data_IF_871562020002
#
_entry.id   IF_871562020002
#
_cell.length_a   1.000
_cell.length_b   1.000
_cell.length_c   1.000
_cell.angle_alpha   90.00
_cell.angle_beta   90.00
_cell.angle_gamma   90.00
#
_symmetry.space_group_name_H-M   'P 1'
#
loop_
_entity.id
_entity.type
_entity.pdbx_description
1 polymer ?
#
# COMPACT_ATOMS: atom_id res chain seq x y z
N UNK A 1 51.30 20.20 -8.77
CA UNK A 1 50.36 19.46 -7.61
C UNK A 1 49.18 20.05 -7.60
N UNK A 2 48.11 19.86 -8.27
CA UNK A 2 46.80 20.18 -7.95
C UNK A 2 46.28 19.46 -7.17
N UNK A 3 46.05 19.50 -5.97
CA UNK A 3 44.74 18.78 -4.71
C UNK A 3 43.26 18.96 -5.50
N UNK A 4 42.90 17.70 -5.81
CA UNK A 4 41.87 17.80 -6.24
C UNK A 4 40.60 17.99 -4.78
N UNK A 5 40.18 18.92 -5.00
CA UNK A 5 39.43 19.58 -3.80
C UNK A 5 37.94 18.74 -4.34
N UNK A 6 37.86 17.14 -4.37
CA UNK A 6 36.39 16.68 -4.08
C UNK A 6 35.45 17.38 -3.03
N UNK A 7 34.55 18.88 -3.56
CA UNK A 7 33.78 18.84 -3.00
C UNK A 7 32.88 17.78 -2.28
N UNK A 8 32.64 17.47 -1.24
CA UNK A 8 31.47 16.62 -0.91
C UNK A 8 30.22 17.49 -0.79
N UNK A 9 29.41 17.05 -1.76
CA UNK A 9 28.36 17.86 -1.67
C UNK A 9 27.32 17.83 -0.63
N UNK A 10 27.14 18.52 0.32
CA UNK A 10 26.10 18.33 1.15
C UNK A 10 24.61 17.86 1.07
N UNK A 11 24.60 16.36 1.26
CA UNK A 11 23.23 15.89 1.28
C UNK A 11 22.63 16.00 1.86
N UNK A 12 21.32 16.90 1.89
CA UNK A 12 20.32 16.62 2.73
C UNK A 12 19.30 15.83 2.78
N UNK A 13 18.02 15.79 4.39
CA UNK A 13 17.39 14.95 4.41
C UNK A 13 15.84 15.40 3.84
N UNK A 14 15.12 14.50 3.53
CA UNK A 14 14.01 14.35 3.10
C UNK A 14 13.12 13.09 4.19
N UNK A 15 12.72 14.34 5.06
CA UNK A 15 12.18 13.39 5.89
C UNK A 15 10.03 13.50 5.79
N UNK A 16 9.88 12.25 6.27
CA UNK A 16 8.36 11.77 6.10
C UNK A 16 7.60 11.33 7.47
N UNK A 17 6.35 11.85 7.60
CA UNK A 17 5.79 11.71 8.85
C UNK A 17 5.23 10.16 8.10
N UNK A 18 5.50 9.26 8.88
CA UNK A 18 4.87 7.88 8.66
C UNK A 18 3.65 7.74 9.63
N UNK A 19 1.82 7.43 9.01
CA UNK A 19 1.17 7.72 9.83
C UNK A 19 0.47 6.70 8.64
N UNK A 20 -0.89 6.34 9.60
CA UNK A 20 -2.02 5.88 8.79
C UNK A 20 -1.71 4.17 8.29
N UNK A 21 -2.86 3.42 7.85
CA UNK A 21 -2.09 2.24 7.84
C UNK A 21 -1.10 1.47 7.04
N UNK A 22 -0.37 0.17 6.84
CA UNK A 22 0.59 0.04 6.26
C UNK A 22 0.17 -0.11 4.68
N UNK A 23 -0.78 0.55 3.97
CA UNK A 23 -0.96 0.50 2.42
C UNK A 23 -0.74 2.24 2.59
N UNK A 24 -1.17 2.48 3.24
CA UNK A 24 -0.55 4.64 3.14
C UNK A 24 1.04 4.52 3.67
N UNK A 25 1.15 4.04 4.15
CA UNK A 25 2.74 3.83 4.36
C UNK A 25 3.83 3.90 3.48
N UNK A 26 3.07 2.22 2.94
CA UNK A 26 3.65 2.21 1.62
C UNK A 26 3.98 3.62 0.54
N UNK A 27 3.11 4.12 0.39
CA UNK A 27 2.46 5.48 -0.62
C UNK A 27 3.60 6.71 -0.13
N UNK A 28 3.77 6.37 0.69
CA UNK A 28 4.37 7.87 1.65
C UNK A 28 5.78 7.50 1.33
N UNK A 29 6.23 6.11 1.55
CA UNK A 29 7.72 5.93 1.39
C UNK A 29 8.19 5.73 0.09
N UNK A 30 7.28 5.44 -0.81
CA UNK A 30 7.16 5.32 -2.18
C UNK A 30 6.73 6.25 -3.20
N UNK A 31 6.58 7.41 -2.62
CA UNK A 31 6.49 9.20 -3.37
C UNK A 31 7.72 9.52 -2.74
N UNK A 32 8.15 10.28 -1.36
CA UNK A 32 9.40 10.16 -0.62
C UNK A 32 10.44 9.57 -1.25
N UNK A 33 10.31 8.49 -1.42
CA UNK A 33 11.73 7.60 -2.01
C UNK A 33 12.07 8.03 -3.50
N UNK A 34 10.96 8.47 -4.16
CA UNK A 34 11.31 8.77 -5.63
C UNK A 34 11.65 10.42 -5.87
N UNK A 35 11.35 11.17 -4.69
CA UNK A 35 12.04 12.60 -4.82
C UNK A 35 13.11 12.78 -4.05
N UNK A 36 13.63 11.81 -3.18
CA UNK A 36 14.64 11.71 -2.43
C UNK A 36 15.81 11.71 -3.42
N UNK A 37 15.95 10.54 -4.24
CA UNK A 37 16.40 9.90 -5.25
C UNK A 37 16.53 11.22 -6.47
N UNK A 38 15.40 11.58 -7.04
CA UNK A 38 15.65 12.59 -8.44
C UNK A 38 16.17 13.86 -7.31
N UNK A 39 16.38 14.40 -6.52
CA UNK A 39 16.87 15.46 -5.41
C UNK A 39 18.16 15.32 -4.82
N UNK A 40 18.92 13.88 -4.86
CA UNK A 40 20.08 13.14 -3.79
C UNK A 40 19.66 13.63 -3.03
N UNK A 41 18.62 13.28 -2.22
CA UNK A 41 18.45 13.64 -0.46
C UNK A 41 18.62 12.16 0.12
N UNK A 42 18.68 12.17 1.67
CA UNK A 42 18.67 11.21 2.66
C UNK A 42 17.33 10.89 2.60
N UNK A 43 16.97 9.42 2.55
CA UNK A 43 14.81 9.64 3.17
C UNK A 43 15.44 8.76 4.24
N UNK A 44 14.42 9.51 5.17
CA UNK A 44 14.16 9.05 6.67
C UNK A 44 12.80 9.10 6.90
N UNK A 45 12.29 7.95 7.43
CA UNK A 45 11.12 7.93 7.98
C UNK A 45 11.17 8.08 9.19
N UNK A 46 10.70 9.38 9.82
CA UNK A 46 9.96 9.85 10.94
C UNK A 46 8.57 9.21 11.85
N UNK A 47 8.70 8.82 13.16
CA UNK A 47 7.41 8.06 13.68
C UNK A 47 7.38 9.41 14.86
N UNK A 48 5.73 9.39 15.47
CA UNK A 48 5.35 10.15 16.67
C UNK A 48 5.24 9.26 17.56
N UNK A 49 5.41 8.89 18.65
CA UNK A 49 5.17 7.72 19.50
C UNK A 49 3.72 8.44 20.06
N UNK A 50 3.48 9.58 20.61
CA UNK A 50 1.77 9.82 20.77
C UNK A 50 1.23 9.36 19.95
N UNK A 51 1.14 9.57 18.13
CA UNK A 51 -0.04 9.29 17.47
C UNK A 51 -0.66 7.56 17.31
N UNK A 52 0.97 6.70 18.35
CA UNK A 52 0.67 5.48 17.94
C UNK A 52 0.24 4.88 19.07
N UNK A 53 0.03 5.57 19.83
CA UNK A 53 -0.35 4.80 21.51
C UNK A 53 -2.15 4.92 21.56
N UNK A 54 -2.76 5.76 20.46
CA UNK A 54 -4.25 5.78 20.63
C UNK A 54 -4.76 4.54 19.48
N UNK A 55 -4.22 3.97 18.82
CA UNK A 55 -4.47 3.26 17.82
C UNK A 55 -4.53 1.80 17.97
N UNK A 56 -5.17 1.11 18.29
CA UNK A 56 -4.92 -1.11 18.81
C UNK A 56 -4.11 -1.53 18.02
N UNK A 57 -3.40 -0.66 17.10
CA UNK A 57 -2.05 -1.07 16.41
C UNK A 57 -0.90 -0.88 16.62
N UNK A 58 -0.01 -0.40 17.73
CA UNK A 58 0.88 0.18 18.23
C UNK A 58 1.91 -1.10 18.28
N UNK A 59 1.63 -2.17 18.53
CA UNK A 59 2.41 -3.52 18.54
C UNK A 59 3.09 -3.33 16.88
N UNK A 60 2.23 -3.25 15.70
CA UNK A 60 2.71 -3.02 14.61
C UNK A 60 3.72 -2.40 13.69
N UNK A 61 4.06 -1.19 14.40
CA UNK A 61 4.90 -0.05 13.77
C UNK A 61 6.43 -0.50 14.05
N UNK A 62 6.59 -0.91 15.18
CA UNK A 62 8.27 -1.84 15.22
C UNK A 62 8.36 -2.81 14.74
N UNK A 63 7.11 -3.66 13.98
CA UNK A 63 7.20 -4.70 13.65
C UNK A 63 7.30 -4.49 11.93
N UNK A 64 6.83 -3.54 11.26
CA UNK A 64 6.53 -2.74 10.05
C UNK A 64 8.21 -2.05 10.02
N UNK A 65 9.01 -1.23 10.85
CA UNK A 65 9.99 -0.74 10.53
C UNK A 65 11.14 -1.78 10.87
N UNK A 66 10.87 -2.95 11.52
CA UNK A 66 11.81 -3.97 11.33
C UNK A 66 11.98 -5.19 10.50
N UNK A 67 10.96 -5.24 9.51
CA UNK A 67 10.41 -5.40 8.22
C UNK A 67 10.26 -5.33 6.96
N UNK A 68 9.40 -4.52 6.68
CA UNK A 68 8.94 -4.08 5.20
C UNK A 68 10.24 -2.62 5.08
N UNK A 69 9.70 -1.92 6.31
CA UNK A 69 11.10 -0.47 6.38
C UNK A 69 12.10 -0.71 6.58
N UNK A 70 13.12 -1.91 6.88
CA UNK A 70 13.84 -2.05 7.63
C UNK A 70 15.09 -1.78 6.99
N UNK A 71 15.61 -1.15 5.76
CA UNK A 71 16.44 -1.11 5.20
C UNK A 71 16.64 0.51 4.74
N UNK A 72 15.44 1.46 5.39
CA UNK A 72 15.41 2.87 5.43
C UNK A 72 15.83 3.17 6.65
N UNK A 73 16.48 4.42 6.76
CA UNK A 73 16.61 5.04 8.03
C UNK A 73 15.19 5.89 8.68
N UNK A 74 15.73 5.93 10.33
CA UNK A 74 14.04 5.64 10.76
C UNK A 74 14.72 7.19 11.72
N UNK A 75 13.90 8.18 12.24
CA UNK A 75 13.71 8.71 13.24
C UNK A 75 12.76 9.34 14.29
N UNK A 76 13.02 9.39 15.37
CA UNK A 76 11.54 9.91 16.19
C UNK A 76 11.40 11.54 15.95
N UNK A 77 10.09 12.08 15.64
CA UNK A 77 9.73 13.32 16.13
C UNK A 77 10.26 14.31 16.46
N UNK A 78 10.73 13.86 17.74
CA UNK A 78 11.09 14.26 18.90
C UNK A 78 12.23 14.71 18.38
N UNK A 79 12.93 13.82 17.83
CA UNK A 79 14.80 13.93 17.77
C UNK A 79 14.99 14.92 16.65
N UNK A 80 14.19 15.65 15.80
CA UNK A 80 14.35 16.21 14.72
C UNK A 80 14.45 17.72 14.87
N UNK A 81 15.73 18.24 14.39
CA UNK A 81 15.70 20.00 15.13
C UNK A 81 14.90 20.65 13.56
N UNK A 82 14.04 21.20 13.72
CA UNK A 82 12.88 21.87 13.05
C UNK A 82 13.56 23.59 12.54
N UNK A 83 14.81 23.82 12.92
CA UNK A 83 15.51 25.22 12.93
C UNK A 83 16.13 25.20 11.48
N UNK A 84 16.15 24.61 10.41
CA UNK A 84 16.31 24.57 9.06
C UNK A 84 15.60 23.37 8.45
N UNK A 85 14.55 23.52 8.81
CA UNK A 85 13.59 22.27 7.63
C UNK A 85 12.71 23.41 7.00
N UNK A 86 12.36 23.06 6.08
CA UNK A 86 11.27 23.25 4.98
C UNK A 86 10.10 22.01 4.92
N UNK A 87 8.85 22.68 5.86
CA UNK A 87 7.57 21.83 6.07
C UNK A 87 6.95 21.82 4.66
N UNK A 88 6.51 20.80 3.88
CA UNK A 88 5.53 20.86 2.64
C UNK A 88 4.52 19.62 3.38
N UNK A 89 3.03 20.41 3.57
CA UNK A 89 2.02 19.24 3.78
C UNK A 89 1.33 19.39 2.45
N UNK A 90 1.01 17.71 2.13
CA UNK A 90 0.45 17.53 1.02
C UNK A 90 -1.41 17.99 0.38
N UNK A 91 -1.42 18.94 -0.30
CA UNK A 91 -3.00 19.41 -0.41
C UNK A 91 -3.83 18.74 -1.03
N UNK A 92 -3.60 17.50 -1.92
CA UNK A 92 -4.69 16.47 -2.19
C UNK A 92 -4.14 15.25 -2.57
N UNK A 93 -4.46 14.03 -1.72
CA UNK A 93 -4.28 13.02 -1.38
C UNK A 93 -3.72 12.08 -2.66
N UNK A 94 -4.68 12.55 -3.47
CA UNK A 94 -4.53 12.19 -5.08
C UNK A 94 -3.38 12.82 -6.32
N UNK A 95 -3.24 13.89 -5.91
CA UNK A 95 -2.48 14.61 -7.04
C UNK A 95 -0.94 14.38 -6.85
N UNK A 96 -0.83 15.01 -8.02
CA UNK A 96 0.59 14.03 -8.45
C UNK A 96 1.38 15.55 -8.49
N UNK A 97 2.49 16.10 -7.37
CA UNK A 97 3.47 17.21 -7.57
C UNK A 97 4.75 17.06 -7.87
N UNK A 98 5.23 17.51 -9.43
CA UNK A 98 6.47 17.65 -9.51
C UNK A 98 7.03 18.17 -8.73
N UNK A 99 7.37 19.29 -8.46
CA UNK A 99 7.89 20.42 -7.78
C UNK A 99 7.70 20.74 -6.09
N UNK A 100 8.06 19.68 -5.33
CA UNK A 100 8.10 19.42 -4.02
C UNK A 100 9.11 20.13 -3.71
N UNK A 101 10.35 20.15 -4.15
CA UNK A 101 11.84 20.29 -3.78
C UNK A 101 11.52 21.31 -4.58
N UNK A 102 11.85 22.75 -4.29
CA UNK A 102 12.07 23.86 -5.21
C UNK A 102 13.69 24.43 -4.72
N UNK A 103 14.75 24.30 -3.60
CA UNK A 103 15.50 24.31 -3.65
C UNK A 103 16.25 23.27 -2.81
N UNK A 104 17.55 22.91 -2.72
CA UNK A 104 18.51 22.07 -2.28
C UNK A 104 19.40 22.73 -0.90
N UNK A 105 18.47 23.60 -0.11
CA UNK A 105 19.32 24.68 0.45
C UNK A 105 18.94 23.94 2.26
N UNK A 106 17.84 23.01 2.33
CA UNK A 106 17.41 23.03 3.61
C UNK A 106 16.78 21.29 3.41
N UNK A 107 16.73 21.01 4.64
CA UNK A 107 16.11 19.57 5.00
C UNK A 107 14.58 19.63 4.42
N UNK A 108 13.69 18.81 4.23
CA UNK A 108 12.35 19.12 3.90
C UNK A 108 11.74 18.03 5.02
N UNK A 109 11.26 18.29 5.56
CA UNK A 109 9.68 17.52 6.18
C UNK A 109 8.22 17.65 5.81
N UNK A 110 7.37 16.14 4.98
CA UNK A 110 6.50 16.05 4.29
C UNK A 110 5.54 15.26 5.30
N UNK A 111 4.32 15.88 4.93
CA UNK A 111 3.06 15.51 5.25
C UNK A 111 2.02 15.31 4.67
N UNK A 112 2.01 13.78 4.46
CA UNK A 112 0.76 13.85 3.63
C UNK A 112 0.52 12.30 3.19
N UNK A 113 -0.29 11.70 2.45
CA UNK A 113 -0.38 10.30 1.71
C UNK A 113 0.02 9.81 0.73
N UNK A 114 0.41 11.06 -0.04
CA UNK A 114 0.66 10.82 -1.50
C UNK A 114 0.18 9.64 -2.28
N UNK A 115 -0.97 9.66 -2.82
CA UNK A 115 -1.56 8.15 -3.34
C UNK A 115 -1.51 8.61 -4.46
N UNK A 116 -0.58 8.61 -5.77
CA UNK A 116 -0.90 9.00 -6.85
C UNK A 116 0.21 8.03 -7.31
N UNK A 117 -0.42 7.15 -8.36
CA UNK A 117 0.81 5.82 -9.19
C UNK A 117 2.30 6.29 -9.81
N UNK A 118 1.93 7.86 -10.13
CA UNK A 118 3.02 8.51 -10.90
C UNK A 118 4.41 8.30 -9.70
N UNK A 119 3.90 9.02 -8.63
CA UNK A 119 5.17 8.38 -7.73
C UNK A 119 6.32 7.57 -7.94
N UNK A 120 5.30 6.13 -8.40
CA UNK A 120 6.11 5.06 -8.61
C UNK A 120 6.58 4.73 -9.74
N UNK A 121 6.35 5.37 -10.59
CA UNK A 121 6.87 5.25 -11.83
C UNK A 121 8.37 4.90 -12.69
N UNK A 122 9.00 6.00 -12.14
CA UNK A 122 10.87 5.70 -12.27
C UNK A 122 11.12 4.86 -10.81
N UNK A 123 10.52 4.47 -10.19
CA UNK A 123 11.43 3.95 -8.52
C UNK A 123 10.80 2.10 -8.25
N UNK A 124 9.92 1.90 -9.40
CA UNK A 124 8.70 0.86 -9.04
C UNK A 124 9.52 -0.30 -8.83
N UNK A 125 10.34 -1.04 -9.66
CA UNK A 125 11.13 -2.09 -9.79
C UNK A 125 12.05 -2.20 -8.56
N UNK A 126 12.90 -1.57 -8.29
CA UNK A 126 13.58 -1.21 -6.58
C UNK A 126 12.84 -1.35 -5.65
N UNK A 127 11.76 -0.34 -5.20
CA UNK A 127 11.16 -0.53 -4.44
C UNK A 127 10.36 -1.35 -4.51
N UNK A 128 9.50 -1.79 -5.13
CA UNK A 128 9.12 -3.30 -5.30
C UNK A 128 9.93 -4.54 -4.36
N UNK A 129 11.06 -4.62 -4.89
CA UNK A 129 12.42 -5.22 -4.38
C UNK A 129 12.86 -5.14 -2.86
N UNK A 130 12.92 -4.29 -2.33
CA UNK A 130 13.01 -3.73 -1.21
C UNK A 130 11.93 -4.05 -0.15
N UNK A 131 10.53 -4.06 -0.96
CA UNK A 131 9.44 -4.51 0.01
C UNK A 131 8.99 -5.62 -0.42
N UNK A 132 9.97 -6.65 -0.82
CA UNK A 132 9.43 -8.12 -0.48
C UNK A 132 10.41 -8.83 0.20
N UNK A 133 9.59 -9.91 0.98
CA UNK A 133 10.11 -10.63 2.43
C UNK A 133 9.71 -11.99 1.83
N UNK A 134 11.21 -12.66 1.13
CA UNK A 134 11.20 -13.91 0.74
C UNK A 134 11.15 -14.68 1.70
N UNK A 135 11.40 -14.90 3.11
CA UNK A 135 11.56 -15.79 3.78
C UNK A 135 10.15 -15.42 4.50
N UNK A 136 8.93 -14.53 4.63
CA UNK A 136 7.36 -14.81 4.80
C UNK A 136 6.96 -15.21 3.90
N UNK A 137 7.25 -14.74 2.39
CA UNK A 137 6.49 -15.49 1.15
C UNK A 137 6.43 -17.05 1.00
N UNK A 138 8.06 -17.53 1.32
CA UNK A 138 8.42 -19.00 1.34
C UNK A 138 7.15 -19.79 2.64
N UNK A 139 7.56 -18.94 3.70
CA UNK A 139 6.67 -19.64 4.93
C UNK A 139 4.98 -19.55 4.48
N UNK A 140 4.25 -18.71 3.66
CA UNK A 140 3.11 -18.75 3.64
C UNK A 140 2.85 -19.36 2.21
N UNK A 141 3.64 -19.55 0.87
CA UNK A 141 3.82 -20.71 0.17
C UNK A 141 4.17 -21.92 0.60
N UNK A 142 4.46 -22.92 1.55
CA UNK A 142 4.33 -23.60 1.94
C UNK A 142 2.86 -24.20 2.85
N UNK A 143 2.94 -23.50 3.59
CA UNK A 143 1.13 -23.65 3.95
C UNK A 143 0.21 -23.11 3.01
N UNK A 144 0.13 -22.89 2.10
CA UNK A 144 -1.09 -22.27 1.01
C UNK A 144 -0.40 -22.69 -0.25
N UNK A 145 -1.29 -24.39 -0.59
CA UNK A 145 -0.97 -24.94 -1.96
C UNK A 145 -1.16 -24.20 -3.31
N UNK A 146 -2.76 -23.70 -3.07
CA UNK A 146 -3.61 -23.16 -4.37
C UNK A 146 -3.07 -21.51 -5.02
N UNK A 147 -2.01 -20.85 -4.15
CA UNK A 147 -1.56 -19.52 -4.58
C UNK A 147 -1.40 -19.45 -5.86
N UNK A 148 -1.41 -20.25 -6.81
CA UNK A 148 -0.66 -19.90 -8.11
C UNK A 148 -1.80 -19.89 -9.09
N UNK A 149 -2.55 -20.50 -8.30
CA UNK A 149 -4.16 -20.70 -8.99
C UNK A 149 -5.21 -19.77 -8.85
N UNK A 150 -5.06 -19.07 -7.81
CA UNK A 150 -5.75 -18.02 -7.07
C UNK A 150 -5.86 -16.74 -7.10
N UNK A 151 -7.21 -16.32 -7.28
CA UNK A 151 -7.35 -14.75 -6.89
C UNK A 151 -7.60 -14.78 -5.03
N UNK A 152 -7.31 -13.48 -4.43
CA UNK A 152 -7.31 -13.22 -3.35
C UNK A 152 -8.82 -11.96 -3.92
N UNK A 153 -10.24 -12.50 -2.51
CA UNK A 153 -10.92 -11.06 -2.36
C UNK A 153 -10.39 -10.65 -1.23
N UNK A 154 -10.20 -9.08 -1.29
CA UNK A 154 -9.78 -7.79 -0.02
C UNK A 154 -11.58 -7.47 0.31
N UNK A 155 -12.13 -7.37 1.44
CA UNK A 155 -13.41 -6.70 1.76
C UNK A 155 -12.53 -5.84 3.38
N UNK A 156 -12.87 -4.49 2.61
CA UNK A 156 -12.22 -3.62 4.33
C UNK A 156 -13.72 -2.83 4.52
N UNK A 157 -13.99 -3.18 5.40
CA UNK A 157 -15.02 -2.71 6.73
C UNK A 157 -15.47 -2.11 7.61
N UNK A 158 -14.28 -2.57 8.66
CA UNK A 158 -14.27 -2.12 9.96
C UNK A 158 -14.18 -0.47 10.37
N UNK A 159 -13.38 0.40 9.90
CA UNK A 159 -13.56 2.12 10.19
C UNK A 159 -14.05 2.60 8.68
N UNK A 160 -13.98 1.52 8.04
CA UNK A 160 -15.17 2.23 6.76
C UNK A 160 -16.39 2.46 7.07
N UNK A 161 -17.29 1.40 7.55
CA UNK A 161 -18.77 1.63 8.24
C UNK A 161 -18.96 2.92 8.44
N UNK A 162 -18.00 3.69 9.33
CA UNK A 162 -18.60 4.85 9.60
C UNK A 162 -18.05 5.88 8.87
N UNK A 163 -17.62 6.11 7.74
CA UNK A 163 -16.65 7.14 7.04
C UNK A 163 -17.71 7.52 5.87
N UNK A 164 -18.25 8.24 5.47
CA UNK A 164 -19.17 8.47 4.51
C UNK A 164 -18.18 8.34 2.89
N UNK A 165 -16.92 8.97 3.11
CA UNK A 165 -16.22 8.70 1.94
C UNK A 165 -15.73 7.67 1.24
N UNK A 166 -15.33 6.65 2.36
CA UNK A 166 -15.41 5.57 1.87
C UNK A 166 -17.17 4.35 1.48
N UNK A 167 -17.55 5.16 1.48
CA UNK A 167 -18.99 3.99 1.39
C UNK A 167 -19.24 4.03 -0.32
N UNK A 168 -20.09 2.59 -0.60
CA UNK A 168 -20.12 2.30 -1.80
C UNK A 168 -21.04 1.04 -2.28
N UNK A 169 -21.99 0.45 -2.60
CA UNK A 169 -22.78 -0.54 -2.82
C UNK A 169 -21.21 -1.65 -3.00
N UNK A 170 -21.26 -2.29 -2.10
CA UNK A 170 -20.04 -3.44 -2.10
C UNK A 170 -20.72 -5.06 -2.20
N UNK A 171 -21.53 -4.63 -2.30
CA UNK A 171 -22.50 -6.35 -2.27
C UNK A 171 -22.25 -6.48 -4.07
N UNK A 172 -23.08 -5.33 -4.58
CA UNK A 172 -22.92 -5.33 -5.78
C UNK A 172 -22.00 -5.30 -6.86
N UNK A 173 -21.08 -4.16 -6.25
CA UNK A 173 -19.56 -4.43 -6.84
C UNK A 173 -18.62 -6.11 -6.72
N UNK A 174 -18.78 -6.30 -5.51
CA UNK A 174 -18.46 -8.11 -5.22
C UNK A 174 -18.58 -9.10 -6.06
N UNK A 175 -20.17 -9.02 -6.18
CA UNK A 175 -20.77 -9.54 -6.87
C UNK A 175 -20.28 -9.63 -8.37
N UNK A 176 -20.42 -8.43 -9.26
CA UNK A 176 -19.92 -8.26 -10.28
C UNK A 176 -18.52 -8.43 -10.46
N UNK A 177 -17.88 -8.60 -9.60
CA UNK A 177 -15.71 -8.66 -9.76
C UNK A 177 -15.63 -9.93 -10.27
N UNK A 178 -16.34 -10.76 -8.77
CA UNK A 178 -16.70 -12.55 -8.97
C UNK A 178 -16.90 -12.96 -10.43
N UNK A 179 -18.40 -12.18 -10.69
CA UNK A 179 -19.11 -12.88 -11.92
C UNK A 179 -18.50 -12.83 -13.21
N UNK A 180 -17.14 -11.21 -12.89
CA UNK A 180 -16.06 -11.08 -13.99
C UNK A 180 -15.37 -12.11 -14.31
N UNK A 181 -14.69 -12.02 -13.09
CA UNK A 181 -13.45 -13.59 -13.06
C UNK A 181 -13.58 -14.90 -13.34
N UNK A 182 -15.00 -15.27 -13.21
CA UNK A 182 -15.30 -16.67 -13.65
C UNK A 182 -15.84 -16.57 -15.31
N UNK A 183 -16.63 -15.71 -15.74
CA UNK A 183 -16.53 -15.48 -17.03
C UNK A 183 -15.10 -15.55 -17.70
N UNK A 184 -13.89 -14.59 -16.73
CA UNK A 184 -12.86 -14.40 -17.91
C UNK A 184 -12.01 -16.45 -17.81
N UNK A 185 -12.02 -16.49 -16.90
CA UNK A 185 -11.17 -17.96 -17.05
C UNK A 185 -12.29 -18.70 -17.25
N UNK A 186 -13.65 -18.84 -17.86
CA UNK A 186 -14.14 -19.57 -18.57
C UNK A 186 -14.35 -20.75 -17.26
N UNK A 187 -14.42 -20.85 -16.07
CA UNK A 187 -14.83 -21.63 -15.16
C UNK A 187 -15.10 -20.93 -13.66
N UNK A 188 -16.62 -21.44 -13.57
CA UNK A 188 -17.31 -21.83 -12.67
C UNK A 188 -16.50 -21.91 -11.10
N UNK A 189 -15.74 -23.01 -11.50
CA UNK A 189 -14.76 -23.17 -10.53
C UNK A 189 -13.44 -22.31 -9.94
N UNK A 190 -13.06 -21.45 -10.06
CA UNK A 190 -12.08 -20.47 -9.47
C UNK A 190 -11.74 -20.36 -8.15
N UNK A 191 -10.90 -20.62 -7.94
CA UNK A 191 -10.31 -20.46 -6.52
C UNK A 191 -10.10 -18.96 -5.41
N UNK A 192 -10.69 -18.75 -4.58
CA UNK A 192 -11.06 -17.39 -3.86
C UNK A 192 -10.09 -17.40 -2.36
N UNK A 193 -9.42 -16.90 -2.35
CA UNK A 193 -9.44 -16.74 -1.23
C UNK A 193 -9.78 -15.78 -0.52
N UNK A 194 -10.82 -15.24 0.72
CA UNK A 194 -11.21 -14.31 1.00
C UNK A 194 -10.94 -13.89 2.18
N UNK A 195 -10.15 -12.39 2.24
CA UNK A 195 -9.82 -11.82 3.16
C UNK A 195 -10.13 -10.30 3.65
N UNK A 196 -10.52 -10.39 5.00
CA UNK A 196 -10.94 -9.53 5.62
C UNK A 196 -10.82 -8.91 7.21
N UNK A 197 -10.99 -7.63 7.33
CA UNK A 197 -10.84 -7.45 8.96
C UNK A 197 -12.50 -7.79 9.63
N UNK A 198 -13.35 -8.18 8.72
CA UNK A 198 -14.49 -8.33 9.40
C UNK A 198 -14.96 -9.44 8.58
N UNK A 199 -14.41 -10.98 8.82
CA UNK A 199 -14.15 -12.43 8.30
C UNK A 199 -15.60 -13.04 8.79
N UNK A 200 -15.98 -12.77 9.89
CA UNK A 200 -17.25 -13.23 10.24
C UNK A 200 -18.65 -12.78 9.80
N UNK A 201 -18.85 -11.62 9.32
CA UNK A 201 -19.58 -10.87 8.06
C UNK A 201 -19.34 -11.65 6.66
N UNK A 202 -18.18 -11.79 6.22
CA UNK A 202 -17.44 -12.30 4.61
C UNK A 202 -18.21 -14.07 4.72
N UNK A 203 -18.04 -14.71 5.85
CA UNK A 203 -18.94 -16.31 6.27
C UNK A 203 -20.54 -15.94 6.21
N UNK A 204 -20.94 -15.22 6.97
CA UNK A 204 -22.86 -14.88 6.58
C UNK A 204 -23.54 -14.05 5.35
N UNK A 205 -22.21 -13.43 4.56
CA UNK A 205 -22.59 -13.04 3.50
C UNK A 205 -23.06 -13.31 2.41
N UNK A 206 -24.07 -13.14 1.56
CA UNK A 206 -24.20 -14.16 0.47
C UNK A 206 -23.77 -14.12 -0.63
N UNK A 207 -22.78 -12.92 -1.13
CA UNK A 207 -22.05 -12.82 -2.09
C UNK A 207 -21.12 -14.03 -2.00
N UNK A 208 -20.34 -13.94 -0.63
CA UNK A 208 -19.29 -14.73 -0.67
C UNK A 208 -19.86 -16.48 -0.16
N UNK A 209 -20.76 -16.46 0.17
CA UNK A 209 -21.27 -18.18 0.61
C UNK A 209 -21.49 -18.48 -0.78
N UNK A 210 -22.01 -18.06 -1.79
CA UNK A 210 -22.24 -18.52 -2.90
C UNK A 210 -21.07 -19.05 -3.50
N UNK A 211 -19.87 -18.47 -3.53
CA UNK A 211 -18.76 -18.46 -4.18
C UNK A 211 -18.17 -20.29 -4.39
N UNK A 212 -18.37 -21.35 -5.18
CA UNK A 212 -18.05 -22.61 -5.31
C UNK A 212 -16.95 -23.24 -4.46
N UNK A 213 -16.04 -22.43 -4.83
CA UNK A 213 -14.67 -22.69 -4.58
C UNK A 213 -14.05 -21.43 -3.65
N UNK A 214 -14.16 -21.33 -2.40
CA UNK A 214 -13.64 -20.19 -1.58
C UNK A 214 -12.52 -20.95 -0.38
N UNK A 215 -12.06 -20.26 0.18
CA UNK A 215 -11.15 -20.32 1.72
C UNK A 215 -11.51 -18.82 2.21
N UNK A 216 -11.85 -18.93 3.43
CA UNK A 216 -11.62 -17.51 4.53
C UNK A 216 -10.60 -17.57 4.99
N UNK A 217 -10.07 -16.69 5.03
CA UNK A 217 -8.97 -16.15 5.64
C UNK A 217 -8.60 -15.57 7.09
N UNK A 218 -8.29 -16.18 7.55
CA UNK A 218 -8.22 -15.80 9.41
C UNK A 218 -7.39 -16.01 10.37
N UNK A 219 -6.96 -14.84 11.31
CA UNK A 219 -5.87 -14.91 12.35
C UNK A 219 -4.90 -14.83 11.51
N UNK A 220 -4.53 -13.85 10.24
CA UNK A 220 -3.46 -13.67 9.79
C UNK A 220 -2.85 -12.30 10.63
N UNK A 221 -1.47 -12.09 11.01
CA UNK A 221 -1.06 -10.92 10.89
C UNK A 221 -0.82 -10.17 9.70
N UNK A 222 -1.39 -8.30 10.04
CA UNK A 222 -1.75 -7.52 8.51
C UNK A 222 0.06 -8.04 7.78
N UNK A 223 0.81 -7.96 8.14
CA UNK A 223 2.40 -7.88 7.33
C UNK A 223 1.88 -9.13 6.49
N UNK A 224 2.00 -10.22 7.08
CA UNK A 224 1.64 -11.90 6.11
C UNK A 224 0.10 -11.66 5.27
N UNK A 225 -0.87 -11.32 5.82
CA UNK A 225 -1.86 -10.61 4.90
C UNK A 225 -1.71 -9.66 3.77
N UNK A 226 -0.90 -8.83 3.60
CA UNK A 226 -0.14 -8.16 2.54
C UNK A 226 0.33 -9.23 1.74
N UNK A 227 1.56 -9.74 2.23
CA UNK A 227 2.17 -10.90 1.67
C UNK A 227 1.55 -12.13 0.68
N UNK A 228 0.26 -12.66 1.50
CA UNK A 228 -0.44 -13.55 1.04
C UNK A 228 -1.28 -12.93 -0.33
N UNK A 229 -2.05 -11.81 0.00
CA UNK A 229 -2.48 -11.32 -0.95
C UNK A 229 -1.72 -11.31 -2.36
N UNK A 230 -0.60 -10.84 -2.29
CA UNK A 230 0.96 -10.73 -3.30
C UNK A 230 1.25 -12.37 -3.60
N UNK A 231 0.91 -13.07 -3.20
CA UNK A 231 1.04 -14.30 -3.77
C UNK A 231 -0.01 -15.13 -4.22
N UNK A 232 -1.60 -14.55 -4.59
CA UNK A 232 -2.22 -14.88 -5.58
C UNK A 232 -1.98 -14.44 -6.88
N UNK A 233 -1.29 -15.63 -7.38
CA UNK A 233 -0.65 -14.81 -8.50
C UNK A 233 -1.82 -14.55 -9.69
N UNK A 234 -2.78 -15.35 -9.79
CA UNK A 234 -3.97 -15.14 -10.61
C UNK A 234 -4.78 -13.08 -10.30
N UNK A 235 -4.07 -12.78 -9.05
CA UNK A 235 -4.29 -11.50 -9.35
C UNK A 235 -5.49 -11.10 -7.82
N UNK A 236 -6.57 -10.40 -7.97
CA UNK A 236 -7.34 -10.12 -6.64
C UNK A 236 -8.33 -9.39 -7.38
N UNK A 237 -9.46 -9.53 -6.61
CA UNK A 237 -10.72 -8.07 -6.16
C UNK A 237 -10.34 -7.31 -5.31
N UNK A 238 -10.08 -5.94 -5.29
CA UNK A 238 -9.75 -5.40 -4.66
C UNK A 238 -10.95 -4.42 -3.63
N UNK A 239 -10.89 -3.80 -2.06
CA UNK A 239 -11.70 -3.08 -1.69
C UNK A 239 -11.32 -1.62 -2.29
N UNK A 240 -11.62 -0.71 -2.00
CA UNK A 240 -11.46 0.82 -2.00
C UNK A 240 -9.89 0.90 -0.96
N UNK A 241 -9.49 0.37 -0.92
CA UNK A 241 -8.09 0.11 0.18
C UNK A 241 -6.76 0.03 -0.19
N UNK A 242 -6.21 0.84 0.03
CA UNK A 242 -4.42 1.24 -0.23
C UNK A 242 -3.87 -0.18 -0.06
N UNK A 243 -4.40 -0.60 1.10
CA UNK A 243 -3.83 -2.09 1.49
C UNK A 243 -4.00 -3.21 0.19
N UNK A 244 -5.13 -3.36 -0.20
CA UNK A 244 -5.10 -4.04 -1.48
C UNK A 244 -4.41 -4.15 -2.77
N UNK A 245 -4.39 -2.63 -2.83
CA UNK A 245 -4.03 -1.92 -4.25
C UNK A 245 -2.07 -2.63 -3.90
N UNK A 246 -1.91 -2.13 -2.86
CA UNK A 246 -0.42 -2.37 -2.64
C UNK A 246 -0.20 -4.05 -3.10
N UNK A 247 -0.77 -4.88 -1.92
CA UNK A 247 -0.47 -6.46 -2.62
C UNK A 247 -0.48 -6.88 -4.47
N UNK A 248 -1.41 -5.97 -4.77
CA UNK A 248 -1.28 -6.17 -6.27
C UNK A 248 -0.10 -5.82 -6.62
N UNK A 249 0.67 -4.87 -6.24
CA UNK A 249 1.71 -3.88 -6.51
C UNK A 249 2.82 -5.12 -6.37
N UNK A 250 2.85 -5.66 -5.06
CA UNK A 250 3.91 -6.50 -4.93
C UNK A 250 3.77 -8.30 -5.84
N UNK A 251 2.49 -8.09 -6.40
CA UNK A 251 2.06 -9.37 -7.27
C UNK A 251 3.38 -9.64 -8.42
N UNK A 252 4.15 -10.16 -8.82
CA UNK A 252 5.17 -10.11 -9.87
C UNK A 252 4.43 -10.09 -10.88
N UNK A 253 3.86 -11.53 -11.10
CA UNK A 253 3.13 -11.80 -12.40
C UNK A 253 2.01 -10.79 -13.52
N UNK A 254 2.93 -10.39 -14.44
CA UNK A 254 2.32 -9.55 -15.32
C UNK A 254 0.85 -10.17 -16.00
N UNK A 255 0.30 -11.68 -15.70
CA UNK A 255 -0.59 -11.59 -16.27
C UNK A 255 -2.17 -11.58 -15.15
N UNK A 256 -1.44 -10.80 -13.70
CA UNK A 256 -2.37 -10.81 -13.26
C UNK A 256 -3.85 -10.01 -13.48
N UNK A 257 -5.17 -10.32 -13.06
CA UNK A 257 -6.18 -9.50 -13.22
C UNK A 257 -6.19 -8.99 -11.82
N UNK A 258 -6.24 -7.51 -11.82
CA UNK A 258 -6.98 -6.68 -11.13
C UNK A 258 -8.07 -5.67 -10.85
N UNK A 259 -8.73 -6.32 -9.98
CA UNK A 259 -10.31 -5.68 -10.25
C UNK A 259 -10.31 -4.63 -9.42
N UNK A 260 -10.86 -3.69 -9.54
CA UNK A 260 -11.18 -2.25 -8.52
C UNK A 260 -12.86 -2.01 -8.52
N UNK A 261 -13.07 -1.26 -7.49
CA UNK A 261 -14.26 -0.19 -7.26
C UNK A 261 -13.99 0.95 -8.46
N UNK A 262 -15.09 1.24 -9.08
CA UNK A 262 -14.85 2.38 -9.83
C UNK A 262 -15.33 3.54 -9.14
N UNK A 263 -16.09 3.79 -7.93
CA UNK A 263 -15.98 4.62 -7.25
C UNK A 263 -14.49 4.73 -6.12
N UNK A 264 -13.23 4.49 -5.94
CA UNK A 264 -12.07 4.63 -5.15
C UNK A 264 -12.65 5.42 -4.12
N UNK A 265 -13.42 6.73 -3.96
CA UNK A 265 -13.75 7.04 -2.99
C UNK A 265 -14.82 8.28 -3.24
N UNK A 266 -15.18 8.36 -2.18
CA UNK A 266 -16.53 9.93 -2.37
C UNK A 266 -15.76 10.99 -2.18
N UNK A 267 -15.70 12.02 -2.98
CA UNK A 267 -14.61 13.26 -3.04
C UNK A 267 -15.44 14.56 -3.86
N UNK A 268 -15.47 15.46 -4.00
CA UNK A 268 -16.03 16.30 -5.03
C UNK A 268 -14.79 16.75 -6.04
N UNK A 269 -13.66 16.54 -6.02
CA UNK A 269 -12.52 16.71 -6.63
C UNK A 269 -12.77 15.08 -7.54
N UNK A 270 -12.12 15.40 -9.01
CA UNK A 270 -11.39 14.25 -9.89
C UNK A 270 -9.96 13.66 -9.45
N UNK A 271 -9.95 12.13 -9.37
CA UNK A 271 -8.97 11.75 -9.32
C UNK A 271 -8.52 10.22 -9.41
N UNK A 272 -7.63 9.65 -10.06
CA UNK A 272 -7.30 8.42 -10.64
C UNK A 272 -7.00 7.63 -9.15
N UNK A 273 -7.44 6.32 -9.88
CA UNK A 273 -7.53 5.30 -8.83
C UNK A 273 -5.82 5.10 -8.36
N UNK A 274 -5.14 5.22 -8.05
CA UNK A 274 -3.44 4.85 -7.10
C UNK A 274 -3.04 3.93 -7.64
N UNK A 275 -3.22 2.83 -8.30
CA UNK A 275 -2.79 1.40 -9.09
C UNK A 275 -3.28 1.50 -9.85
N UNK A 276 -2.39 0.41 -10.60
CA UNK A 276 -2.36 -0.35 -12.07
C UNK A 276 -3.71 -1.33 -11.61
N UNK A 277 -4.70 -1.48 -12.37
CA UNK A 277 -5.85 -2.74 -12.62
C UNK A 277 -6.29 -2.99 -14.38
N UNK A 278 -7.07 -3.83 -13.77
CA UNK A 278 -7.66 -4.65 -15.15
C UNK A 278 -8.99 -3.88 -15.57
N UNK A 279 -9.51 -4.05 -14.41
CA UNK A 279 -11.02 -3.11 -14.76
C UNK A 279 -11.52 -2.35 -13.43
N UNK A 280 -12.26 -1.39 -13.80
CA UNK A 280 -12.98 -0.93 -12.29
C UNK A 280 -14.54 -0.92 -12.80
N UNK A 281 -14.80 -1.64 -11.92
CA UNK A 281 -16.34 -2.10 -11.93
C UNK A 281 -16.83 -1.42 -11.09
#
# INVERSE_FOLDING_TARGET
MEMDKSETTKKYNLFIHMHGGLGNQLFQVAATYEIAKKHNMNLVLVYKEQFWRHMAHNKRIDEFFSTIFKDFNTISYNDIDFSNVITYHEPRCFDYYDNIIQQQTSDYYMEGYFQNKKFLENCKTELLQTFQNPSICKEISTKYILLDESYFIHIRRGDYLNIPTYTFDRDDYFMKAINYIMHKEENLYVHFFIVSDDIEYCKQNFVFHNIPRKTFIDGMNTLDTLYFMSLCKKGGICSNSTFSGWATNLNINPEKTVVVPKQWINIDYPYEIPFDYTIAL
#
